data_IF_240897452961
#
_entry.id   IF_240897452961
#
_cell.length_a   1.000
_cell.length_b   1.000
_cell.length_c   1.000
_cell.angle_alpha   90.00
_cell.angle_beta   90.00
_cell.angle_gamma   90.00
#
_symmetry.space_group_name_H-M   'P 1'
#
loop_
_entity.id
_entity.type
_entity.pdbx_description
1 polymer ?
#
# COMPACT_ATOMS: atom_id res chain seq x y z
N UNK A 1 -17.58 18.62 -2.30
CA UNK A 1 -16.77 17.41 -2.01
C UNK A 1 -15.02 17.45 -2.45
N UNK A 2 -14.87 17.62 -3.72
CA UNK A 2 -14.18 17.53 -4.57
C UNK A 2 -12.94 18.79 -3.58
N UNK A 3 -13.41 20.19 -3.97
CA UNK A 3 -12.69 20.99 -3.13
C UNK A 3 -12.54 21.21 -1.35
N UNK A 4 -13.39 20.67 -0.72
CA UNK A 4 -12.88 20.45 0.30
C UNK A 4 -11.89 19.61 0.70
N UNK A 5 -11.31 18.38 0.10
CA UNK A 5 -10.44 17.39 -0.26
C UNK A 5 -9.61 17.91 -0.43
N UNK A 6 -9.19 18.40 -1.49
CA UNK A 6 -8.72 19.61 -1.87
C UNK A 6 -7.58 20.08 -0.90
N UNK A 7 -7.67 20.86 -0.63
CA UNK A 7 -8.16 21.84 0.70
C UNK A 7 -7.33 21.08 2.09
N UNK A 8 -8.03 20.20 2.51
CA UNK A 8 -7.87 19.42 3.68
C UNK A 8 -6.72 18.44 3.59
N UNK A 9 -6.19 17.97 1.93
CA UNK A 9 -5.18 16.70 1.85
C UNK A 9 -3.75 17.65 1.76
N UNK A 10 -4.32 19.16 0.99
CA UNK A 10 -3.02 19.53 1.15
C UNK A 10 -2.36 20.01 2.37
N UNK A 11 -3.76 20.73 2.84
CA UNK A 11 -3.07 21.15 4.52
C UNK A 11 -2.31 19.53 5.19
N UNK A 12 -3.35 18.74 5.27
CA UNK A 12 -2.40 17.85 6.52
C UNK A 12 -1.06 17.40 5.67
N UNK A 13 -0.79 16.86 4.24
CA UNK A 13 0.30 16.68 3.67
C UNK A 13 1.85 17.53 4.15
N UNK A 14 0.96 18.79 3.60
CA UNK A 14 2.73 19.92 4.19
C UNK A 14 2.88 19.91 5.44
N UNK A 15 1.36 20.14 6.37
CA UNK A 15 1.82 19.86 7.87
C UNK A 15 2.96 18.62 8.21
N UNK A 16 2.50 17.24 7.93
CA UNK A 16 3.48 15.59 7.87
C UNK A 16 4.99 16.49 7.04
N UNK A 17 5.06 16.65 6.18
CA UNK A 17 6.40 17.27 5.43
C UNK A 17 6.99 17.73 6.50
N UNK A 18 6.56 18.88 7.05
CA UNK A 18 7.22 19.81 7.85
C UNK A 18 7.52 19.30 9.82
N UNK A 19 6.82 18.32 9.81
CA UNK A 19 6.45 17.54 10.87
C UNK A 19 7.90 16.51 11.08
N UNK A 20 8.54 16.92 12.64
CA UNK A 20 9.11 15.51 13.15
C UNK A 20 8.88 14.16 13.10
N UNK A 21 7.88 13.97 12.70
CA UNK A 21 7.28 12.66 12.40
C UNK A 21 8.11 11.81 11.21
N UNK A 22 7.74 13.00 9.65
CA UNK A 22 8.69 12.73 8.65
C UNK A 22 10.32 12.53 8.55
N UNK A 23 10.31 11.15 9.48
CA UNK A 23 11.65 10.84 9.98
C UNK A 23 12.55 10.57 8.64
N UNK A 24 11.80 10.42 6.86
CA UNK A 24 12.49 10.00 5.82
C UNK A 24 12.81 10.89 4.58
N UNK A 25 12.31 12.03 5.13
CA UNK A 25 12.04 13.69 4.34
C UNK A 25 10.66 13.36 3.20
N UNK A 26 10.00 12.47 3.55
CA UNK A 26 9.17 12.33 2.50
C UNK A 26 8.33 13.56 1.59
N UNK A 27 8.40 14.11 0.51
CA UNK A 27 7.77 15.20 -0.16
C UNK A 27 6.09 15.27 0.43
N UNK A 28 5.34 16.60 0.30
CA UNK A 28 4.63 16.61 0.25
C UNK A 28 3.79 16.15 -0.96
N UNK A 29 3.16 15.05 -1.29
CA UNK A 29 2.34 14.67 -2.28
C UNK A 29 1.99 13.50 -2.23
N UNK A 30 1.12 13.04 -2.71
CA UNK A 30 -0.13 11.87 -2.75
C UNK A 30 -1.33 11.98 -3.83
N UNK A 31 -1.96 11.31 -3.61
CA UNK A 31 -3.17 10.88 -3.86
C UNK A 31 -4.69 10.42 -2.99
N UNK A 32 -5.68 10.96 -3.42
CA UNK A 32 -6.68 10.59 -2.71
C UNK A 32 -8.12 9.85 -3.91
N UNK A 33 -9.04 8.83 -3.32
CA UNK A 33 -10.10 8.22 -4.64
C UNK A 33 -11.33 8.10 -3.35
N UNK A 34 -12.46 8.80 -3.48
CA UNK A 34 -13.58 8.57 -2.76
C UNK A 34 -14.25 8.02 -4.05
N UNK A 35 -15.14 7.10 -4.19
CA UNK A 35 -16.10 6.33 -4.21
C UNK A 35 -17.29 5.77 -3.72
N UNK A 36 -18.22 5.96 -4.11
CA UNK A 36 -19.56 4.81 -3.45
C UNK A 36 -19.47 3.72 -3.71
N UNK A 37 -19.71 2.92 -3.03
CA UNK A 37 -19.25 1.82 -2.80
C UNK A 37 -20.86 0.94 -3.26
N UNK A 38 -21.72 1.64 -3.23
CA UNK A 38 -23.21 0.99 -4.24
C UNK A 38 -23.01 0.54 -5.18
N UNK A 39 -22.87 2.15 -5.57
CA UNK A 39 -22.70 2.68 -6.94
C UNK A 39 -21.72 2.49 -8.16
N UNK A 40 -20.28 2.74 -7.57
CA UNK A 40 -19.14 2.62 -8.05
C UNK A 40 -19.03 4.26 -8.72
N UNK A 41 -19.77 5.29 -8.14
CA UNK A 41 -19.36 6.33 -8.98
C UNK A 41 -18.49 6.87 -7.93
N UNK A 42 -17.50 7.82 -8.61
CA UNK A 42 -16.55 8.58 -8.02
C UNK A 42 -16.73 9.58 -7.66
N UNK A 43 -16.96 10.05 -6.14
CA UNK A 43 -16.93 11.29 -5.59
C UNK A 43 -16.18 12.51 -5.51
N UNK A 44 -14.90 11.92 -5.28
CA UNK A 44 -13.78 12.47 -5.31
C UNK A 44 -12.46 11.96 -5.60
N UNK A 45 -11.97 12.51 -6.42
CA UNK A 45 -10.48 12.08 -7.30
C UNK A 45 -9.35 13.35 -7.07
N UNK A 46 -8.61 12.93 -6.57
CA UNK A 46 -7.49 14.08 -6.09
C UNK A 46 -5.55 13.41 -6.62
N UNK A 47 -4.94 14.05 -7.00
CA UNK A 47 -3.34 14.31 -6.90
C UNK A 47 -3.15 15.25 -6.75
N UNK A 48 -2.01 15.27 -5.39
CA UNK A 48 -0.98 16.20 -4.91
C UNK A 48 0.50 15.78 -4.68
N UNK A 49 0.74 17.36 -5.37
CA UNK A 49 0.59 18.57 -5.70
C UNK A 49 -0.12 18.66 -6.86
N UNK A 50 -1.11 19.56 -6.93
CA UNK A 50 -2.38 20.30 -8.44
C UNK A 50 -1.13 21.48 -8.86
N UNK A 51 -2.15 21.63 -10.05
CA UNK A 51 -1.52 22.87 -10.64
C UNK A 51 -3.48 23.41 -10.87
N UNK A 52 -3.32 24.60 -11.35
CA UNK A 52 -4.35 25.55 -12.38
C UNK A 52 -4.25 25.07 -13.53
N UNK A 53 -5.23 24.57 -14.01
CA UNK A 53 -5.76 24.50 -15.86
C UNK A 53 -5.21 25.87 -16.57
N UNK A 54 -6.02 26.96 -15.66
CA UNK A 54 -5.92 28.36 -16.82
C UNK A 54 -4.83 28.82 -16.80
N UNK A 55 -3.71 28.26 -16.14
CA UNK A 55 -2.06 29.01 -15.77
C UNK A 55 -1.09 28.21 -16.13
N UNK A 56 -1.92 27.22 -16.66
CA UNK A 56 -1.11 26.00 -17.10
C UNK A 56 -0.01 25.85 -17.82
N UNK A 57 -0.26 26.44 -19.04
CA UNK A 57 1.12 26.96 -19.95
C UNK A 57 1.74 27.82 -20.08
N UNK A 58 1.78 28.91 -19.03
CA UNK A 58 2.45 29.79 -18.56
C UNK A 58 3.27 29.58 -17.45
N UNK A 59 2.90 28.42 -17.23
CA UNK A 59 4.10 28.01 -15.42
C UNK A 59 4.52 26.82 -15.88
N UNK A 60 4.10 26.30 -17.07
CA UNK A 60 4.57 24.57 -17.18
C UNK A 60 5.88 24.53 -17.45
N UNK A 61 7.20 25.66 -17.55
CA UNK A 61 8.45 25.25 -17.37
C UNK A 61 8.84 25.13 -15.23
N UNK A 62 7.98 25.67 -14.98
CA UNK A 62 8.21 25.52 -13.24
C UNK A 62 7.69 24.27 -12.93
N UNK A 63 6.07 24.00 -13.01
CA UNK A 63 5.39 23.06 -13.20
C UNK A 63 6.39 21.42 -13.43
N UNK A 64 7.17 21.29 -14.39
CA UNK A 64 8.34 20.35 -15.23
C UNK A 64 9.26 20.56 -14.51
N UNK A 65 9.90 21.37 -13.81
CA UNK A 65 10.70 21.07 -12.73
C UNK A 65 10.79 21.07 -11.20
N UNK A 66 9.11 21.16 -10.87
CA UNK A 66 9.13 20.57 -9.74
C UNK A 66 8.81 19.25 -8.99
N UNK A 67 10.16 19.21 -8.29
CA UNK A 67 10.74 17.44 -8.10
C UNK A 67 9.62 16.77 -7.34
N UNK A 68 8.51 17.41 -7.21
CA UNK A 68 7.26 16.72 -6.54
C UNK A 68 6.13 16.59 -7.30
N UNK A 69 6.82 16.72 -8.65
CA UNK A 69 5.90 16.01 -9.98
C UNK A 69 4.72 16.44 -10.06
N UNK A 70 4.14 17.77 -9.79
CA UNK A 70 2.41 18.26 -10.14
C UNK A 70 1.80 17.53 -11.03
N UNK A 71 2.37 17.21 -12.06
CA UNK A 71 2.41 16.89 -13.68
C UNK A 71 1.46 15.75 -13.66
N UNK A 72 2.51 14.68 -12.85
CA UNK A 72 1.79 13.67 -12.49
C UNK A 72 0.70 13.23 -11.58
N UNK A 73 -0.45 12.50 -12.25
CA UNK A 73 -1.38 12.27 -11.69
C UNK A 73 -1.32 10.99 -11.10
N UNK A 74 -1.05 10.82 -9.83
CA UNK A 74 -0.68 9.80 -8.66
C UNK A 74 -1.71 9.07 -8.73
N UNK A 75 -3.05 9.86 -8.60
CA UNK A 75 -4.23 8.69 -8.14
C UNK A 75 -4.69 7.70 -9.80
N UNK A 76 -4.27 8.20 -10.39
CA UNK A 76 -4.34 7.15 -12.16
C UNK A 76 -3.20 6.69 -12.41
N UNK A 77 -2.31 6.72 -11.91
CA UNK A 77 -0.74 6.62 -12.59
C UNK A 77 0.31 6.14 -12.01
N UNK A 78 0.03 6.32 -10.53
CA UNK A 78 0.66 5.96 -9.50
C UNK A 78 0.89 4.41 -8.58
N UNK A 79 1.27 3.59 -8.64
CA UNK A 79 1.15 2.33 -7.59
C UNK A 79 2.40 2.56 -6.35
N UNK A 80 1.25 2.22 -5.23
CA UNK A 80 1.89 2.05 -4.18
C UNK A 80 1.41 0.61 -3.18
N UNK A 81 2.54 0.03 -2.77
CA UNK A 81 2.48 -0.76 -1.33
C UNK A 81 1.69 -0.62 -0.91
N UNK A 82 0.32 -1.88 -1.01
CA UNK A 82 -0.91 -1.49 -0.23
C UNK A 82 -0.76 -1.84 1.44
N UNK A 83 0.58 -2.81 1.85
CA UNK A 83 0.72 -2.85 2.87
C UNK A 83 -0.43 -3.55 3.80
N UNK A 84 -0.67 -3.31 5.34
CA UNK A 84 -1.54 -4.15 6.16
C UNK A 84 -2.87 -3.78 5.48
N UNK A 85 -3.36 -2.92 4.24
CA UNK A 85 -4.67 -2.60 3.84
C UNK A 85 -5.02 -4.30 2.92
N UNK A 86 -4.15 -4.90 3.01
CA UNK A 86 -4.39 -5.92 2.17
C UNK A 86 -4.76 -7.26 2.93
N UNK A 87 -4.70 -7.09 4.67
CA UNK A 87 -5.33 -8.26 5.58
C UNK A 87 -6.36 -8.16 5.36
N UNK A 88 -7.23 -7.55 5.49
CA UNK A 88 -8.52 -8.59 5.09
C UNK A 88 -8.78 -9.28 4.09
N UNK A 89 -8.31 -8.76 2.78
CA UNK A 89 -8.16 -9.41 1.69
C UNK A 89 -7.89 -11.38 1.69
N UNK A 90 -6.72 -11.38 2.31
CA UNK A 90 -5.96 -12.29 2.89
C UNK A 90 -6.90 -13.20 4.23
N UNK A 91 -7.03 -12.51 5.22
CA UNK A 91 -8.34 -12.79 6.25
C UNK A 91 -9.53 -13.93 5.50
N UNK A 92 -9.87 -13.15 4.32
CA UNK A 92 -11.39 -13.60 3.55
C UNK A 92 -10.88 -15.09 2.55
N UNK A 93 -9.77 -14.72 2.22
CA UNK A 93 -9.42 -15.75 1.34
C UNK A 93 -8.95 -17.06 1.93
N UNK A 94 -8.25 -17.06 3.25
CA UNK A 94 -7.79 -17.55 4.24
C UNK A 94 -9.25 -18.68 4.79
N UNK A 95 -10.58 -17.53 4.74
CA UNK A 95 -10.99 -18.25 5.82
C UNK A 95 -12.16 -19.12 4.67
N UNK A 96 -12.10 -19.11 3.41
CA UNK A 96 -12.59 -19.59 2.37
C UNK A 96 -12.34 -20.63 1.94
N UNK A 97 -10.85 -20.84 1.93
CA UNK A 97 -9.82 -21.88 1.79
C UNK A 97 -9.52 -22.78 3.02
N UNK A 98 -10.26 -22.71 3.95
CA UNK A 98 -10.62 -23.21 5.37
C UNK A 98 -9.00 -23.20 6.25
N UNK A 99 -8.12 -22.13 5.64
CA UNK A 99 -7.40 -22.35 5.99
C UNK A 99 -7.11 -21.73 7.61
N UNK A 100 -7.68 -20.70 8.03
CA UNK A 100 -8.21 -19.92 9.26
C UNK A 100 -9.81 -19.85 9.91
N UNK A 101 -9.98 -19.83 10.67
CA UNK A 101 -11.39 -19.31 10.97
C UNK A 101 -11.26 -18.82 12.40
N UNK A 102 -12.61 -18.26 12.98
CA UNK A 102 -12.54 -17.73 14.28
C UNK A 102 -11.67 -17.97 15.71
N UNK A 103 -11.53 -19.19 15.63
CA UNK A 103 -10.80 -19.84 17.17
C UNK A 103 -9.73 -20.12 16.57
N UNK A 104 -8.96 -20.18 15.26
CA UNK A 104 -7.46 -20.87 14.97
C UNK A 104 -6.39 -19.57 15.39
N UNK A 105 -5.66 -19.78 16.40
CA UNK A 105 -4.59 -19.75 17.04
C UNK A 105 -3.25 -19.72 16.49
N UNK A 106 -2.19 -18.63 16.20
CA UNK A 106 -1.43 -18.31 15.73
C UNK A 106 -0.51 -17.52 16.58
N UNK A 107 0.96 -18.12 17.09
CA UNK A 107 1.56 -17.43 17.49
C UNK A 107 2.68 -16.73 16.98
N UNK A 108 2.68 -14.91 17.18
CA UNK A 108 3.58 -14.10 17.01
C UNK A 108 4.48 -13.85 17.98
N UNK A 109 5.73 -14.98 16.80
CA UNK A 109 7.31 -14.79 17.46
C UNK A 109 7.70 -13.40 17.26
N UNK A 110 7.55 -12.73 16.58
CA UNK A 110 7.82 -11.56 15.65
C UNK A 110 8.60 -11.77 14.82
N UNK A 111 9.16 -12.63 14.19
CA UNK A 111 9.91 -12.87 13.12
C UNK A 111 9.24 -13.93 12.44
N UNK A 112 9.36 -14.63 11.36
CA UNK A 112 8.59 -14.95 10.00
C UNK A 112 9.62 -15.62 9.38
N UNK A 113 10.64 -16.62 8.96
CA UNK A 113 11.39 -16.98 8.43
C UNK A 113 11.15 -17.62 6.74
N UNK A 114 11.12 -16.90 5.65
CA UNK A 114 10.72 -17.49 4.76
C UNK A 114 11.77 -17.53 3.13
N UNK A 115 12.16 -18.69 3.02
CA UNK A 115 13.11 -18.86 2.27
C UNK A 115 14.76 -18.30 3.04
N UNK A 116 15.30 -17.91 2.84
CA UNK A 116 16.60 -17.33 2.91
C UNK A 116 16.14 -15.69 3.32
N UNK A 117 14.99 -14.89 3.74
CA UNK A 117 15.01 -13.96 4.25
C UNK A 117 14.47 -14.15 5.62
N UNK A 118 14.46 -13.13 6.40
CA UNK A 118 13.48 -13.02 7.91
C UNK A 118 12.62 -11.54 7.63
N UNK A 119 11.22 -11.66 8.06
CA UNK A 119 10.11 -10.71 8.10
C UNK A 119 10.05 -10.47 9.60
N UNK A 120 9.65 -9.58 9.87
CA UNK A 120 9.54 -8.98 11.24
C UNK A 120 8.13 -8.18 11.40
N UNK A 121 7.08 -8.53 12.40
CA UNK A 121 6.17 -8.23 12.99
C UNK A 121 6.07 -7.07 13.40
N UNK A 122 4.85 -6.07 13.40
CA UNK A 122 4.73 -4.81 13.52
C UNK A 122 5.28 -4.71 15.25
N UNK A 123 5.90 -3.73 15.64
CA UNK A 123 6.44 -3.40 16.56
C UNK A 123 5.40 -3.12 18.31
N UNK A 124 4.23 -2.58 17.49
CA UNK A 124 2.97 -2.12 18.47
C UNK A 124 2.34 -3.54 19.59
N UNK A 125 2.78 -4.44 18.96
CA UNK A 125 2.46 -5.90 20.04
C UNK A 125 3.36 -6.71 20.27
N UNK A 126 3.33 -7.09 21.89
CA UNK A 126 4.39 -8.24 22.15
C UNK A 126 4.13 -9.52 21.58
N UNK A 127 5.20 -10.48 21.34
CA UNK A 127 5.02 -12.15 21.71
C UNK A 127 3.64 -12.94 22.25
N UNK A 128 2.82 -12.64 21.71
CA UNK A 128 1.80 -13.46 22.20
C UNK A 128 0.76 -14.46 21.13
N UNK A 129 -0.10 -15.31 21.42
CA UNK A 129 -1.30 -15.94 20.80
C UNK A 129 -2.28 -15.26 20.48
N UNK A 130 -2.50 -15.37 19.40
CA UNK A 130 -3.77 -14.29 18.12
C UNK A 130 -4.43 -14.94 17.60
N UNK A 131 -5.75 -14.95 17.53
CA UNK A 131 -6.54 -15.28 16.38
C UNK A 131 -6.82 -14.20 15.70
N UNK A 132 -7.53 -14.26 14.63
CA UNK A 132 -7.81 -13.83 13.36
C UNK A 132 -8.43 -12.09 13.68
N UNK A 133 -9.36 -12.09 14.68
CA UNK A 133 -9.85 -11.09 15.34
C UNK A 133 -8.50 -9.97 15.95
N UNK A 134 -7.90 -10.76 16.46
CA UNK A 134 -7.00 -9.74 17.45
C UNK A 134 -5.85 -9.57 16.24
N UNK A 135 -5.83 -10.53 15.59
CA UNK A 135 -4.61 -10.19 14.69
C UNK A 135 -4.59 -8.91 13.53
N UNK A 136 -5.99 -8.65 12.85
CA UNK A 136 -6.55 -7.64 12.01
C UNK A 136 -6.21 -6.45 13.26
N UNK A 137 -6.93 -6.61 14.54
CA UNK A 137 -6.98 -5.69 15.01
C UNK A 137 -5.63 -4.92 15.41
N UNK A 138 -4.82 -5.92 15.68
CA UNK A 138 -3.11 -5.15 15.74
C UNK A 138 -2.43 -5.37 14.88
N UNK A 139 -3.16 -5.63 13.56
CA UNK A 139 -2.62 -5.54 12.24
C UNK A 139 -0.97 -6.30 12.40
N UNK A 140 -1.26 -7.91 12.82
CA UNK A 140 -0.08 -8.97 13.23
C UNK A 140 0.33 -9.39 11.89
N UNK A 141 1.65 -8.81 11.04
CA UNK A 141 2.32 -9.53 10.31
C UNK A 141 2.54 -11.33 10.25
N UNK A 142 2.63 -11.35 11.23
CA UNK A 142 3.02 -13.30 11.26
C UNK A 142 1.89 -13.69 11.17
N UNK A 143 0.74 -13.58 12.06
CA UNK A 143 -0.24 -14.02 11.55
C UNK A 143 -0.68 -14.25 9.53
N UNK A 144 -0.78 -13.04 9.19
CA UNK A 144 -1.08 -12.74 7.47
C UNK A 144 -0.29 -13.38 7.02
N UNK A 145 1.55 -13.59 7.50
CA UNK A 145 2.26 -14.35 6.17
C UNK A 145 2.32 -15.53 6.71
N UNK A 146 1.71 -16.62 7.80
CA UNK A 146 1.38 -17.49 8.15
C UNK A 146 0.68 -18.02 6.81
N UNK A 147 -0.66 -17.11 6.93
CA UNK A 147 -2.07 -17.84 5.85
C UNK A 147 -1.69 -16.92 4.33
N UNK A 148 -0.65 -16.60 4.23
CA UNK A 148 -0.61 -16.20 2.84
C UNK A 148 0.44 -17.43 2.42
N UNK A 149 1.78 -17.53 3.41
CA UNK A 149 2.42 -18.95 2.80
C UNK A 149 1.53 -20.22 2.59
N UNK A 150 0.53 -20.09 3.49
CA UNK A 150 -0.18 -21.77 3.01
C UNK A 150 -1.36 -21.22 2.41
N UNK A 151 -2.05 -20.39 1.38
CA UNK A 151 -2.44 -19.91 0.81
C UNK A 151 -1.54 -20.04 -0.75
N UNK A 152 -0.83 -19.55 -1.04
CA UNK A 152 0.43 -19.42 -1.72
C UNK A 152 -0.66 -18.40 -2.43
N UNK A 153 0.91 -17.68 -3.83
CA UNK A 153 0.79 -17.13 -4.45
C UNK A 153 -0.68 -17.02 -5.58
N UNK A 154 -0.88 -18.50 -6.14
CA UNK A 154 -1.75 -18.17 -7.15
C UNK A 154 -3.19 -18.17 -6.30
N UNK A 155 -3.63 -19.01 -5.21
CA UNK A 155 -4.56 -18.72 -4.42
C UNK A 155 -4.72 -17.03 -4.37
N UNK A 156 -3.99 -16.70 -3.00
CA UNK A 156 -4.23 -14.90 -2.98
C UNK A 156 -4.18 -14.00 -4.19
N UNK A 157 -3.52 -14.64 -5.86
CA UNK A 157 -3.60 -13.85 -6.47
C UNK A 157 -5.10 -13.74 -7.04
N UNK A 158 -5.78 -15.22 -7.22
CA UNK A 158 -6.98 -15.44 -7.58
C UNK A 158 -7.98 -14.66 -7.05
N UNK A 159 -8.59 -14.64 -5.39
CA UNK A 159 -8.87 -14.11 -4.47
C UNK A 159 -8.72 -12.68 -4.63
N UNK A 160 -7.58 -12.13 -4.96
CA UNK A 160 -7.61 -10.67 -5.57
C UNK A 160 -7.84 -10.20 -6.31
N UNK A 161 -7.89 -10.84 -7.53
CA UNK A 161 -8.42 -10.79 -9.13
C UNK A 161 -10.31 -10.62 -9.03
N UNK A 162 -10.72 -11.67 -8.13
CA UNK A 162 -11.97 -11.98 -8.44
C UNK A 162 -12.67 -10.60 -7.37
N UNK A 163 -11.83 -9.95 -6.54
CA UNK A 163 -12.43 -8.91 -6.07
C UNK A 163 -11.99 -7.46 -6.42
N UNK A 164 -10.88 -7.37 -7.27
CA UNK A 164 -10.47 -6.07 -7.65
C UNK A 164 -10.63 -6.07 -9.54
N UNK A 165 -11.52 -6.79 -9.35
CA UNK A 165 -12.77 -6.04 -10.44
C UNK A 165 -13.56 -4.88 -10.56
N UNK A 166 -13.27 -4.12 -8.93
CA UNK A 166 -13.89 -2.91 -8.77
C UNK A 166 -12.52 -2.36 -7.69
N UNK A 167 -11.45 -2.79 -7.98
CA UNK A 167 -10.15 -2.31 -7.66
C UNK A 167 -9.20 -2.52 -8.70
N UNK A 168 -9.19 -1.68 -9.30
CA UNK A 168 -7.63 -1.83 -10.68
C UNK A 168 -6.75 -1.30 -9.94
N UNK A 169 -6.15 -2.46 -9.05
CA UNK A 169 -4.78 -2.81 -8.66
C UNK A 169 -3.61 -3.20 -9.67
N UNK A 170 -3.82 -2.73 -10.28
CA UNK A 170 -2.72 -2.90 -11.70
C UNK A 170 -1.59 -2.35 -11.12
N UNK A 171 -0.26 -2.95 -11.39
CA UNK A 171 0.97 -3.04 -11.36
C UNK A 171 1.48 -2.09 -10.29
N UNK A 172 1.73 -2.65 -8.65
CA UNK A 172 2.35 -1.82 -8.03
C UNK A 172 3.88 -1.77 -8.20
N UNK A 173 4.28 -0.69 -9.12
CA UNK A 173 5.22 -0.21 -9.08
C UNK A 173 5.66 1.12 -8.30
N UNK A 174 6.13 1.11 -6.52
CA UNK A 174 6.12 2.31 -6.32
C UNK A 174 7.32 3.43 -7.26
N UNK A 175 6.93 4.55 -7.02
CA UNK A 175 7.71 5.61 -7.42
C UNK A 175 9.11 5.69 -6.31
N UNK A 176 10.25 6.15 -6.95
CA UNK A 176 11.68 6.25 -6.94
C UNK A 176 11.45 6.76 -5.17
N UNK A 177 10.88 7.96 -4.71
CA UNK A 177 10.86 8.84 -3.61
C UNK A 177 10.07 7.45 -2.66
N UNK A 178 9.50 6.70 -2.81
CA UNK A 178 8.79 5.91 -1.53
C UNK A 178 9.30 4.44 -1.83
N UNK A 179 10.42 4.40 -2.74
CA UNK A 179 11.62 3.12 -2.55
C UNK A 179 12.52 3.67 -2.09
N UNK A 180 13.06 4.72 -1.94
CA UNK A 180 14.15 5.38 -0.79
C UNK A 180 13.58 5.28 0.52
N UNK A 181 12.38 5.77 0.21
CA UNK A 181 11.97 6.19 2.06
C UNK A 181 11.97 4.95 2.72
N UNK A 182 11.35 3.81 1.94
CA UNK A 182 11.51 2.47 2.91
C UNK A 182 12.12 1.62 2.42
N UNK A 183 13.99 2.02 2.57
CA UNK A 183 14.95 1.57 2.83
C UNK A 183 14.79 0.51 1.68
N UNK A 184 14.49 -0.10 1.08
CA UNK A 184 14.29 -1.24 0.09
C UNK A 184 15.30 -1.33 -0.97
N UNK A 185 16.00 -2.36 -0.67
CA UNK A 185 17.52 -2.70 -1.47
C UNK A 185 17.24 -2.46 -2.89
N UNK A 186 18.09 -1.74 -3.40
CA UNK A 186 18.27 -1.88 -4.82
C UNK A 186 17.97 -3.46 -5.77
N UNK A 187 19.01 -4.00 -5.12
CA UNK A 187 19.77 -5.28 -5.84
C UNK A 187 18.21 -6.29 -5.56
N UNK A 188 17.34 -6.43 -4.75
CA UNK A 188 16.18 -7.03 -4.68
C UNK A 188 14.73 -6.47 -5.85
N UNK A 189 15.37 -5.41 -6.23
CA UNK A 189 14.48 -4.85 -7.53
C UNK A 189 14.98 -4.89 -9.30
N UNK A 190 16.06 -4.79 -9.02
CA UNK A 190 16.56 -5.33 -10.55
C UNK A 190 16.30 -6.77 -10.49
N UNK A 191 15.66 -7.80 -9.45
CA UNK A 191 16.02 -9.14 -10.33
C UNK A 191 14.87 -9.23 -10.68
N UNK A 192 13.49 -8.05 -10.25
CA UNK A 192 12.22 -7.76 -10.68
C UNK A 192 12.07 -7.72 -11.87
N UNK A 193 13.13 -6.58 -12.43
CA UNK A 193 12.71 -5.78 -13.44
C UNK A 193 13.19 -6.25 -14.95
N UNK A 194 13.90 -7.48 -14.62
CA UNK A 194 14.73 -8.36 -15.14
C UNK A 194 13.69 -9.63 -15.87
N UNK A 195 12.14 -9.54 -15.46
CA UNK A 195 11.12 -10.55 -15.78
C UNK A 195 10.37 -11.56 -15.03
N UNK A 196 11.22 -11.60 -13.93
CA UNK A 196 10.66 -12.14 -12.69
C UNK A 196 9.05 -11.72 -12.26
N UNK A 197 8.48 -12.53 -12.58
CA UNK A 197 6.72 -12.18 -11.75
C UNK A 197 7.60 -11.87 -9.99
N UNK A 198 6.37 -10.71 -9.12
CA UNK A 198 7.32 -10.42 -8.38
C UNK A 198 6.03 -11.71 -7.46
N UNK A 199 7.00 -11.73 -6.45
CA UNK A 199 6.29 -12.73 -5.33
C UNK A 199 5.68 -11.62 -4.43
N UNK A 200 4.61 -11.91 -3.96
CA UNK A 200 3.80 -10.63 -2.90
C UNK A 200 4.95 -10.46 -1.74
N UNK A 201 5.81 -10.72 -1.24
CA UNK A 201 6.73 -11.02 -0.17
C UNK A 201 7.91 -10.39 -0.57
N UNK A 202 8.32 -10.22 -1.77
CA UNK A 202 9.51 -9.16 -2.14
C UNK A 202 8.66 -7.86 -2.40
N UNK A 203 7.33 -7.58 -2.79
CA UNK A 203 6.86 -6.56 -2.78
C UNK A 203 6.60 -5.97 -1.46
N UNK A 204 6.20 -6.38 -0.48
CA UNK A 204 6.12 -5.99 0.61
C UNK A 204 4.39 -5.81 0.81
N UNK A 205 4.30 -6.82 0.24
CA UNK A 205 2.51 -6.91 -0.46
C UNK A 205 1.51 -7.87 1.13
N UNK A 206 1.95 -8.03 1.98
CA UNK A 206 1.67 -8.34 3.79
C UNK A 206 1.36 -7.44 4.08
#
# INVERSE_FOLDING_TARGET
>A
MQKLAQDTFAKWTENYAKSSKNKYGVPAAGALVVNDPNTGEILTILSYPTYDLNTYSEKYSELSKDERTPLWNRALRSTYAIGSTSKPSVAIAAIEEGLTNRDRVIRCTREFKYLDHTFYCNINHKDRNLTLRTALQDSCNIYFYTCGEELGVSRLNEYRSMRSVQLNLVDIRPDKAFREAQGHDRAVYKKHLAGGALSCDEAGCL
#
